data_IF_393853176476
#
_entry.id   IF_393853176476
#
_cell.length_a   1.000
_cell.length_b   1.000
_cell.length_c   1.000
_cell.angle_alpha   90.00
_cell.angle_beta   90.00
_cell.angle_gamma   90.00
#
_symmetry.space_group_name_H-M   'P 1'
#
loop_
_entity.id
_entity.type
_entity.pdbx_description
1 polymer ?
#
# COMPACT_ATOMS: atom_id res chain seq x y z
N UNK A 1 34.62 -3.45 51.57
CA UNK A 1 35.40 -3.57 50.70
C UNK A 1 36.77 -2.75 51.18
N UNK A 2 37.97 -3.58 51.50
CA UNK A 2 38.84 -3.49 51.90
C UNK A 2 40.00 -2.59 51.28
N UNK A 3 40.68 -1.41 51.68
CA UNK A 3 41.43 -0.84 51.28
C UNK A 3 42.38 -1.10 50.21
N UNK A 4 42.86 -2.49 50.52
CA UNK A 4 44.01 -2.95 49.56
C UNK A 4 42.91 -3.48 48.52
N UNK A 5 41.17 -3.72 47.84
CA UNK A 5 41.49 -3.82 46.55
C UNK A 5 41.19 -2.61 45.85
N UNK A 6 41.30 -1.33 46.66
CA UNK A 6 41.49 -0.04 45.55
C UNK A 6 42.48 0.15 45.39
N UNK A 7 43.44 0.30 45.54
CA UNK A 7 45.07 0.57 45.61
C UNK A 7 45.48 -0.96 44.60
N UNK A 8 45.10 -2.45 44.63
CA UNK A 8 45.57 -2.95 43.66
C UNK A 8 45.05 -2.75 42.21
N UNK A 9 43.56 -2.38 42.21
CA UNK A 9 43.00 -2.01 41.03
C UNK A 9 43.40 -0.53 40.50
N UNK A 10 43.93 0.29 41.19
CA UNK A 10 44.59 1.67 40.58
C UNK A 10 46.24 1.18 40.34
N UNK A 11 46.68 0.17 40.84
CA UNK A 11 47.82 -0.25 40.54
C UNK A 11 48.13 -0.85 39.19
N UNK A 12 46.83 -1.96 38.94
CA UNK A 12 46.69 -2.32 37.56
C UNK A 12 45.94 -1.32 36.54
N UNK A 13 45.75 0.02 36.84
CA UNK A 13 44.96 0.45 35.74
C UNK A 13 46.09 1.75 35.28
N UNK A 14 47.75 2.03 35.79
CA UNK A 14 48.78 2.48 35.81
C UNK A 14 48.78 3.02 34.23
N UNK A 15 48.98 2.24 33.57
CA UNK A 15 49.25 2.02 32.20
C UNK A 15 47.74 2.77 31.52
N UNK A 16 46.90 3.06 32.24
CA UNK A 16 45.58 3.30 31.08
C UNK A 16 45.63 5.12 30.95
N UNK A 17 45.69 5.30 30.11
CA UNK A 17 45.44 6.70 29.61
C UNK A 17 44.21 6.83 28.83
N UNK A 18 43.55 7.93 29.66
CA UNK A 18 42.16 8.52 28.66
C UNK A 18 42.44 8.53 27.26
N UNK A 19 41.39 8.10 26.40
CA UNK A 19 41.24 8.44 25.35
C UNK A 19 41.25 10.07 24.55
N UNK A 20 41.84 10.68 23.94
CA UNK A 20 41.75 11.89 23.67
C UNK A 20 40.12 12.04 22.75
N UNK A 21 38.97 12.90 23.38
CA UNK A 21 37.88 12.82 22.61
C UNK A 21 38.46 13.86 21.13
N UNK A 22 38.50 12.39 20.11
CA UNK A 22 39.03 13.03 18.98
C UNK A 22 37.79 12.84 17.79
N UNK A 23 36.55 12.25 18.11
CA UNK A 23 35.37 11.84 17.42
C UNK A 23 33.95 12.28 18.40
N UNK A 24 33.58 13.13 18.70
CA UNK A 24 32.03 13.23 19.16
C UNK A 24 31.53 13.30 17.73
N UNK A 25 30.93 12.24 17.24
CA UNK A 25 30.22 11.89 16.28
C UNK A 25 29.06 12.94 16.24
N UNK A 26 28.58 13.72 15.86
CA UNK A 26 26.86 14.61 16.30
C UNK A 26 26.01 13.05 15.29
N UNK A 27 25.25 13.19 16.27
CA UNK A 27 24.05 12.19 15.78
C UNK A 27 23.09 13.54 15.55
N UNK A 28 22.86 13.31 14.25
CA UNK A 28 21.80 13.61 13.76
C UNK A 28 20.83 12.83 13.49
N UNK A 29 19.78 13.19 14.21
CA UNK A 29 18.77 12.00 14.22
C UNK A 29 18.16 12.25 12.83
N UNK A 30 17.94 11.02 11.80
CA UNK A 30 17.47 11.73 10.68
C UNK A 30 16.33 11.69 10.94
N UNK A 31 15.79 12.37 9.79
CA UNK A 31 14.67 13.07 9.89
C UNK A 31 14.06 12.33 9.16
N UNK A 32 12.86 11.40 9.79
CA UNK A 32 12.27 9.88 9.45
C UNK A 32 10.73 11.15 9.01
N UNK A 33 10.91 11.41 7.15
CA UNK A 33 9.93 11.99 6.82
C UNK A 33 9.26 10.88 6.48
N UNK A 34 8.85 10.36 7.21
CA UNK A 34 7.49 9.26 7.08
C UNK A 34 6.23 10.10 6.98
N UNK A 35 5.57 10.67 5.96
CA UNK A 35 4.08 11.42 5.53
C UNK A 35 3.35 10.92 6.42
N UNK A 36 3.10 11.15 7.27
CA UNK A 36 1.91 10.76 8.50
C UNK A 36 0.98 10.32 7.31
N UNK A 37 0.78 8.87 7.76
CA UNK A 37 -0.30 8.07 6.88
C UNK A 37 -1.62 8.83 6.68
N UNK A 38 -2.13 9.70 5.98
CA UNK A 38 -3.80 9.66 6.01
C UNK A 38 -4.32 8.85 5.99
N UNK A 39 -5.84 8.54 6.89
CA UNK A 39 -6.31 7.55 6.52
C UNK A 39 -7.34 8.06 5.60
N UNK A 40 -7.49 7.25 4.63
CA UNK A 40 -7.98 7.60 3.20
C UNK A 40 -9.71 7.22 3.69
N UNK A 41 -10.59 8.01 4.19
CA UNK A 41 -11.82 7.89 4.58
C UNK A 41 -12.57 7.19 3.85
N UNK A 42 -12.52 7.28 2.65
CA UNK A 42 -13.36 6.49 1.49
C UNK A 42 -13.15 5.15 1.55
N UNK A 43 -12.11 4.43 2.38
CA UNK A 43 -11.84 2.99 2.51
C UNK A 43 -12.43 2.60 3.48
N UNK A 44 -12.89 3.32 4.49
CA UNK A 44 -13.88 3.03 5.76
C UNK A 44 -15.31 1.84 5.06
N UNK A 45 -15.53 2.51 4.28
CA UNK A 45 -16.48 2.41 3.16
C UNK A 45 -16.63 0.91 1.98
N UNK A 46 -15.49 0.79 1.73
CA UNK A 46 -15.08 0.00 0.83
C UNK A 46 -15.29 -1.46 1.33
N UNK A 47 -16.75 -1.53 0.75
CA UNK A 47 -17.40 -3.22 0.95
C UNK A 47 -16.57 -4.93 0.43
N UNK A 48 -15.50 -4.30 -0.63
CA UNK A 48 -14.78 -5.31 -1.27
C UNK A 48 -14.03 -6.05 -0.70
N UNK A 49 -14.45 -7.26 -0.89
CA UNK A 49 -13.98 -8.81 -0.01
C UNK A 49 -12.55 -9.14 -0.50
N UNK A 50 -11.79 -9.43 0.63
CA UNK A 50 -10.17 -10.52 -0.29
C UNK A 50 -10.37 -11.81 0.10
N UNK A 51 -11.48 -12.64 1.00
CA UNK A 51 -11.40 -13.53 1.28
C UNK A 51 -12.37 -14.50 0.29
N UNK A 52 -12.30 -16.10 0.42
CA UNK A 52 -13.21 -16.66 -0.08
C UNK A 52 -13.14 -16.43 -2.25
N UNK A 53 -12.28 -16.41 -2.57
CA UNK A 53 -12.01 -16.08 -4.20
C UNK A 53 -12.58 -17.69 -4.38
N UNK A 54 -12.98 -17.45 -5.05
CA UNK A 54 -13.63 -18.14 -6.53
C UNK A 54 -12.34 -17.99 -7.85
N UNK A 55 -11.55 -18.40 -8.03
CA UNK A 55 -10.40 -18.42 -8.89
C UNK A 55 -11.08 -18.47 -10.54
N UNK A 56 -10.96 -18.39 -11.12
CA UNK A 56 -11.33 -18.04 -12.80
C UNK A 56 -10.78 -18.68 -13.64
N UNK A 57 -10.57 -19.91 -14.06
CA UNK A 57 -10.35 -20.17 -15.09
C UNK A 57 -9.75 -19.50 -16.09
N UNK A 58 -8.60 -19.56 -16.80
CA UNK A 58 -8.33 -18.54 -18.02
C UNK A 58 -8.87 -18.67 -19.15
N UNK A 59 -9.67 -19.92 -19.33
CA UNK A 59 -10.40 -20.46 -20.72
C UNK A 59 -11.76 -19.69 -20.69
N UNK A 60 -12.23 -18.95 -19.26
CA UNK A 60 -13.68 -18.29 -18.62
C UNK A 60 -13.21 -16.97 -19.06
N UNK A 61 -14.42 -16.44 -20.10
CA UNK A 61 -14.32 -14.93 -19.92
C UNK A 61 -14.85 -14.52 -18.58
N UNK A 62 -14.53 -13.19 -18.71
CA UNK A 62 -14.82 -12.33 -17.35
C UNK A 62 -16.08 -11.77 -17.40
N UNK A 63 -17.17 -12.06 -16.94
CA UNK A 63 -18.92 -11.98 -17.62
C UNK A 63 -19.30 -11.62 -16.61
N UNK A 64 -20.32 -10.88 -16.67
CA UNK A 64 -21.62 -10.40 -15.50
C UNK A 64 -22.66 -9.84 -16.44
N UNK A 65 -23.82 -9.95 -16.04
CA UNK A 65 -25.08 -9.65 -16.18
C UNK A 65 -25.61 -9.40 -15.10
N UNK A 66 -26.35 -8.62 -15.13
CA UNK A 66 -27.68 -8.16 -14.26
C UNK A 66 -28.98 -8.88 -14.42
N UNK A 67 -29.89 -9.67 -13.84
CA UNK A 67 -31.19 -9.75 -14.18
C UNK A 67 -31.91 -8.52 -14.74
N UNK A 68 -32.90 -8.63 -15.78
CA UNK A 68 -33.58 -7.34 -16.19
C UNK A 68 -32.83 -6.22 -17.44
N UNK A 69 -31.74 -6.92 -17.62
CA UNK A 69 -29.91 -5.84 -18.43
C UNK A 69 -30.55 -6.14 -19.82
N UNK A 70 -30.97 -5.31 -20.91
CA UNK A 70 -31.39 -5.88 -22.44
C UNK A 70 -29.84 -6.51 -22.66
N UNK A 71 -29.80 -7.80 -23.43
CA UNK A 71 -29.10 -8.03 -24.60
C UNK A 71 -28.03 -7.43 -25.06
N UNK A 72 -29.05 -6.31 -26.10
CA UNK A 72 -28.33 -5.63 -26.65
C UNK A 72 -27.11 -4.37 -26.14
N UNK A 73 -27.23 -4.44 -24.86
CA UNK A 73 -26.33 -3.43 -24.18
C UNK A 73 -25.21 -4.27 -23.65
N UNK A 74 -25.24 -4.90 -23.59
CA UNK A 74 -23.94 -6.09 -23.30
C UNK A 74 -22.86 -6.51 -24.87
N UNK A 75 -23.79 -6.75 -26.16
CA UNK A 75 -23.44 -7.07 -26.90
C UNK A 75 -22.68 -5.32 -27.97
N UNK A 76 -23.02 -4.61 -27.23
CA UNK A 76 -23.18 -3.05 -28.09
C UNK A 76 -21.40 -3.05 -27.26
N UNK A 77 -21.14 -3.34 -26.11
CA UNK A 77 -19.88 -3.52 -24.99
C UNK A 77 -19.00 -4.05 -25.42
N UNK A 78 -19.52 -5.29 -25.10
CA UNK A 78 -18.18 -6.37 -26.28
C UNK A 78 -17.97 -5.92 -28.08
N UNK A 79 -18.68 -5.09 -28.16
CA UNK A 79 -18.49 -4.63 -30.04
C UNK A 79 -17.39 -3.45 -29.83
N UNK A 80 -17.17 -2.89 -28.36
CA UNK A 80 -16.76 -1.65 -28.83
C UNK A 80 -17.22 -0.35 -29.22
N UNK A 81 -18.59 -0.38 -29.23
CA UNK A 81 -19.31 0.70 -29.69
C UNK A 81 -19.69 1.93 -28.74
N UNK A 82 -19.89 1.47 -27.39
CA UNK A 82 -19.76 2.50 -26.33
C UNK A 82 -17.98 3.01 -26.15
N UNK A 83 -17.60 4.23 -26.12
CA UNK A 83 -16.58 4.88 -25.74
C UNK A 83 -16.08 4.28 -24.86
N UNK A 84 -14.69 4.26 -24.05
CA UNK A 84 -13.88 4.29 -22.85
C UNK A 84 -14.17 5.77 -22.44
N UNK A 85 -14.98 6.27 -21.26
CA UNK A 85 -14.59 6.69 -20.97
C UNK A 85 -13.39 7.28 -19.31
N UNK A 86 -13.19 6.54 -19.13
CA UNK A 86 -12.02 5.94 -18.13
C UNK A 86 -11.47 4.82 -18.09
N UNK A 87 -9.91 4.71 -17.31
CA UNK A 87 -9.25 3.80 -17.50
C UNK A 87 -8.86 3.46 -16.13
N UNK A 88 -8.80 2.32 -15.60
CA UNK A 88 -7.81 2.13 -14.05
C UNK A 88 -6.60 0.48 -14.55
N UNK A 89 -5.56 0.53 -14.44
CA UNK A 89 -4.33 -0.13 -14.42
C UNK A 89 -3.94 -0.69 -13.09
N UNK A 90 -4.11 -2.02 -12.61
CA UNK A 90 -4.00 -2.91 -11.32
C UNK A 90 -3.11 -3.20 -12.05
N UNK A 91 -2.05 -3.51 -12.78
CA UNK A 91 -0.87 -3.88 -13.23
C UNK A 91 0.46 -3.73 -12.23
N UNK A 92 0.72 -5.09 -11.68
CA UNK A 92 2.05 -4.89 -10.76
C UNK A 92 1.59 -4.49 -9.75
N UNK A 93 0.32 -4.12 -8.79
CA UNK A 93 -0.12 -3.78 -7.68
C UNK A 93 0.08 -4.77 -7.14
N UNK A 94 -0.05 -5.04 -5.72
CA UNK A 94 -0.52 -6.09 -5.03
C UNK A 94 -2.02 -5.88 -4.53
N UNK A 95 -2.84 -6.68 -4.28
CA UNK A 95 -4.09 -7.45 -4.12
C UNK A 95 -4.98 -6.01 -3.48
N UNK A 96 -4.05 -5.78 -1.85
CA UNK A 96 -4.75 -5.16 -1.26
C UNK A 96 -4.54 -3.40 -1.77
N UNK A 97 -3.91 -2.96 -2.52
CA UNK A 97 -3.59 -1.38 -3.34
C UNK A 97 -4.63 -2.00 -4.33
N UNK A 98 -4.74 -2.98 -5.36
CA UNK A 98 -5.71 -3.00 -6.21
C UNK A 98 -7.61 -2.80 -5.99
N UNK A 99 -8.02 -3.41 -4.50
CA UNK A 99 -9.05 -3.09 -4.08
C UNK A 99 -9.27 -1.58 -3.66
N UNK A 100 -8.57 -1.24 -3.26
CA UNK A 100 -8.19 0.34 -2.47
C UNK A 100 -8.65 0.99 -3.75
N UNK A 101 -7.72 1.08 -4.98
CA UNK A 101 -8.07 1.28 -6.53
C UNK A 101 -8.91 1.80 -6.85
N UNK A 102 -9.31 0.42 -7.13
CA UNK A 102 -10.84 -0.18 -7.86
C UNK A 102 -12.40 0.09 -7.12
N UNK A 103 -12.16 0.26 -6.00
CA UNK A 103 -13.26 0.86 -4.95
C UNK A 103 -13.03 2.56 -5.48
N UNK A 104 -12.23 3.18 -5.17
CA UNK A 104 -12.35 5.08 -4.80
C UNK A 104 -12.29 5.22 -6.96
N UNK A 105 -12.17 4.58 -7.80
CA UNK A 105 -12.32 4.04 -9.27
C UNK A 105 -13.80 4.56 -9.69
N UNK A 106 -14.30 3.06 -8.91
CA UNK A 106 -15.74 3.20 -9.02
C UNK A 106 -16.47 4.36 -8.41
N UNK A 107 -16.68 4.87 -7.34
CA UNK A 107 -17.07 6.14 -6.60
C UNK A 107 -16.90 7.02 -7.47
N UNK A 108 -15.68 8.14 -8.11
CA UNK A 108 -14.95 8.45 -8.95
C UNK A 108 -16.15 8.16 -9.83
N UNK A 109 -15.66 7.31 -10.54
CA UNK A 109 -16.82 7.23 -11.86
C UNK A 109 -18.52 7.46 -11.96
N UNK A 110 -18.78 7.20 -10.60
CA UNK A 110 -20.24 6.72 -10.34
C UNK A 110 -20.23 8.53 -10.34
N UNK A 111 -19.62 9.22 -9.16
CA UNK A 111 -19.80 10.72 -9.15
C UNK A 111 -19.65 11.58 -10.13
N UNK A 112 -18.92 11.28 -11.82
CA UNK A 112 -18.32 12.17 -12.37
C UNK A 112 -19.95 11.28 -13.67
N UNK A 113 -20.34 10.25 -13.40
CA UNK A 113 -21.39 9.70 -14.59
C UNK A 113 -21.08 9.43 -15.98
N UNK A 114 -19.86 8.41 -15.73
CA UNK A 114 -19.58 7.81 -16.49
C UNK A 114 -20.12 6.60 -16.71
N UNK A 115 -20.11 5.94 -17.92
CA UNK A 115 -21.22 4.87 -18.16
C UNK A 115 -20.25 3.77 -18.58
N UNK A 116 -18.80 3.95 -19.12
CA UNK A 116 -18.20 2.58 -19.62
C UNK A 116 -16.78 3.35 -19.03
N UNK A 117 -16.41 2.05 -18.47
CA UNK A 117 -14.94 1.82 -18.04
C UNK A 117 -14.18 1.16 -18.20
N UNK A 118 -12.80 1.08 -18.27
CA UNK A 118 -12.04 0.10 -18.51
C UNK A 118 -11.64 0.18 -17.10
N UNK A 119 -11.16 -1.64 -16.94
CA UNK A 119 -10.17 -2.26 -15.69
C UNK A 119 -9.00 -2.69 -16.62
N UNK A 120 -7.92 -2.72 -16.47
CA UNK A 120 -7.00 -3.54 -17.02
C UNK A 120 -5.69 -4.15 -16.02
#
# INVERSE_FOLDING_TARGET
MNLDDKSLFLDAMEDVQPLKRKNDVHWHPGRNSRAPQRVDTLQLDNFLTTGYLDIVPLATPLEFKREGLQSGVLDKLRRGKYSQQASLSLLRQPVEQCRQMLFAFMVQAQKEGLRNVLIV
#
